data_IF_950046259436
#
_entry.id   IF_950046259436
#
_cell.length_a   1.000
_cell.length_b   1.000
_cell.length_c   1.000
_cell.angle_alpha   90.00
_cell.angle_beta   90.00
_cell.angle_gamma   90.00
#
_symmetry.space_group_name_H-M   'P 1'
#
loop_
_entity.id
_entity.type
_entity.pdbx_description
1 polymer ?
#
# COMPACT_ATOMS: atom_id res chain seq x y z
N UNK A 1 -4.77 0.81 -15.18
CA UNK A 1 -4.81 2.24 -14.88
C UNK A 1 -3.91 2.25 -13.08
N UNK A 2 -2.96 2.41 -12.13
CA UNK A 2 -2.96 2.45 -11.17
C UNK A 2 -3.76 2.69 -9.91
N UNK A 3 -4.23 1.80 -8.92
CA UNK A 3 -4.95 1.91 -8.45
C UNK A 3 -4.57 1.41 -6.30
N UNK A 4 -5.31 2.29 -5.47
CA UNK A 4 -4.86 1.84 -4.38
C UNK A 4 -5.53 1.16 -3.53
N UNK A 5 -6.26 -0.01 -3.04
CA UNK A 5 -6.56 -0.36 -2.59
C UNK A 5 -6.26 -0.89 -0.92
N UNK A 6 -6.96 -0.17 0.37
CA UNK A 6 -7.12 -0.97 1.66
C UNK A 6 -7.41 -2.17 1.54
N UNK A 7 -6.12 -2.83 1.93
CA UNK A 7 -6.13 -4.26 2.06
C UNK A 7 -6.72 -4.82 3.81
N UNK A 8 -5.99 -3.68 4.37
CA UNK A 8 -6.12 -4.26 6.00
C UNK A 8 -6.04 -3.35 6.93
N UNK A 9 -7.26 -3.05 7.84
CA UNK A 9 -6.43 -1.75 8.99
C UNK A 9 -6.68 -2.77 10.15
N UNK A 10 -5.87 -2.78 11.11
CA UNK A 10 -5.89 -3.67 12.29
C UNK A 10 -5.02 -2.45 13.44
N UNK A 11 -5.01 -2.99 14.80
CA UNK A 11 -4.46 -2.51 15.58
C UNK A 11 -3.33 -3.31 16.45
N UNK A 12 -1.74 -2.83 15.96
CA UNK A 12 -0.79 -3.49 16.54
C UNK A 12 -0.26 -2.72 17.65
N UNK A 13 -0.06 -4.03 19.15
CA UNK A 13 0.75 -2.61 20.30
C UNK A 13 0.50 -1.79 20.55
N UNK A 14 -0.93 -0.89 20.58
CA UNK A 14 -2.04 0.07 20.70
C UNK A 14 -2.00 0.89 19.40
N UNK A 15 -1.58 0.45 18.18
CA UNK A 15 -1.42 1.74 17.41
C UNK A 15 -2.37 1.20 16.24
N UNK A 16 -2.70 2.03 15.36
CA UNK A 16 -3.36 1.34 14.01
C UNK A 16 -2.68 1.27 13.13
N UNK A 17 -2.64 0.24 12.07
CA UNK A 17 -2.04 0.04 11.24
C UNK A 17 -2.72 -0.28 9.99
N UNK A 18 -2.37 0.52 8.54
CA UNK A 18 -3.00 0.72 7.26
C UNK A 18 -2.15 -0.13 6.32
N UNK A 19 -2.89 -1.28 5.48
CA UNK A 19 -1.96 -1.94 4.47
C UNK A 19 -2.87 -1.47 2.99
N UNK A 20 -1.92 -1.22 2.18
CA UNK A 20 -2.32 -1.03 1.05
C UNK A 20 -1.79 -1.57 -0.19
N UNK A 21 -2.64 -1.95 -0.95
CA UNK A 21 -2.19 -2.54 -2.24
C UNK A 21 -2.12 -1.61 -3.07
N UNK A 22 -0.94 -1.38 -4.25
CA UNK A 22 -1.02 -0.67 -5.23
C UNK A 22 -1.17 -1.93 -6.24
N UNK A 23 -2.25 -1.69 -7.15
CA UNK A 23 -3.00 -2.25 -8.24
C UNK A 23 -3.03 -1.79 -9.29
N UNK A 24 -2.22 -2.69 -10.50
CA UNK A 24 -2.24 -1.82 -11.88
C UNK A 24 -3.17 -3.17 -12.72
N UNK A 25 -4.60 -2.43 -13.64
CA UNK A 25 -4.90 -3.23 -14.33
C UNK A 25 -5.37 -4.56 -13.70
N UNK A 26 -6.09 -4.72 -12.29
CA UNK A 26 -6.54 -5.86 -11.85
C UNK A 26 -5.36 -6.39 -11.02
N UNK A 27 -3.87 -6.57 -10.88
CA UNK A 27 -3.11 -7.02 -10.43
C UNK A 27 -1.99 -6.41 -9.45
N UNK A 28 -2.65 -6.98 -8.38
CA UNK A 28 -1.29 -6.95 -7.07
C UNK A 28 -0.03 -6.59 -7.49
N UNK A 29 0.54 -5.16 -7.40
CA UNK A 29 2.00 -4.76 -7.78
C UNK A 29 2.86 -5.19 -6.70
N UNK A 30 2.51 -4.51 -5.44
CA UNK A 30 3.08 -4.18 -4.21
C UNK A 30 1.98 -4.02 -3.11
N UNK A 31 2.75 -4.09 -1.88
CA UNK A 31 2.08 -3.89 -0.51
C UNK A 31 2.79 -2.50 -0.13
N UNK A 32 2.11 -1.77 0.60
CA UNK A 32 2.64 -0.83 1.78
C UNK A 32 1.82 -0.65 2.57
N UNK A 33 2.53 -0.41 4.38
CA UNK A 33 1.84 -0.28 5.82
C UNK A 33 2.56 1.01 6.52
N UNK A 34 1.81 1.27 6.84
CA UNK A 34 1.55 2.73 7.27
C UNK A 34 1.18 2.88 8.40
N UNK A 35 1.03 3.94 9.48
CA UNK A 35 0.26 4.29 10.44
C UNK A 35 -1.06 5.25 10.27
N UNK A 36 -1.01 5.73 9.08
CA UNK A 36 -2.26 5.74 8.35
C UNK A 36 -2.63 5.48 7.32
N UNK A 37 -3.73 5.73 6.05
CA UNK A 37 -3.54 5.86 4.85
C UNK A 37 -2.63 6.46 3.84
N UNK A 38 -2.33 7.43 4.10
CA UNK A 38 -1.55 8.55 3.32
C UNK A 38 0.06 7.97 3.14
N UNK A 39 0.31 7.35 4.42
CA UNK A 39 1.94 6.49 4.52
C UNK A 39 2.10 5.45 3.90
N UNK A 40 0.83 4.94 4.55
CA UNK A 40 0.72 3.52 3.69
C UNK A 40 0.43 3.33 1.91
N UNK A 41 -0.03 4.77 1.81
CA UNK A 41 -0.03 4.25 0.01
C UNK A 41 1.08 5.02 -0.38
N UNK A 42 2.00 6.30 -0.03
CA UNK A 42 3.06 6.24 -0.56
C UNK A 42 3.99 5.15 -0.56
N UNK A 43 4.17 4.43 0.71
CA UNK A 43 5.18 2.99 0.54
C UNK A 43 4.59 2.23 -0.45
N UNK A 44 3.34 1.94 -0.91
CA UNK A 44 3.10 1.24 -1.77
C UNK A 44 2.97 2.01 -3.32
N UNK A 45 2.69 3.05 -3.49
CA UNK A 45 3.61 3.60 -4.47
C UNK A 45 5.09 3.54 -5.03
N UNK A 46 5.82 3.62 -3.77
CA UNK A 46 7.20 3.58 -4.23
C UNK A 46 7.88 2.74 -4.60
N UNK A 47 7.13 1.41 -3.88
CA UNK A 47 7.32 -0.18 -3.82
C UNK A 47 6.88 -0.76 -4.76
N UNK A 48 5.77 -0.04 -6.13
CA UNK A 48 4.78 -0.25 -7.18
C UNK A 48 5.91 -0.31 -8.40
N UNK A 49 6.56 1.08 -8.22
CA UNK A 49 7.31 2.37 -8.78
C UNK A 49 8.63 1.51 -9.21
N UNK A 50 9.74 1.03 -8.13
CA UNK A 50 10.57 0.01 -8.03
C UNK A 50 10.62 -1.08 -8.64
N UNK A 51 8.84 -1.75 -8.59
CA UNK A 51 8.90 -3.04 -9.39
C UNK A 51 8.56 -2.89 -10.68
N UNK A 52 7.91 -1.58 -11.12
CA UNK A 52 8.27 -1.60 -12.73
C UNK A 52 9.52 -0.61 -13.74
N UNK A 53 10.31 -0.66 -12.41
CA UNK A 53 11.58 0.03 -12.92
C UNK A 53 11.53 1.13 -13.56
N UNK A 54 11.01 2.33 -12.74
CA UNK A 54 10.73 3.60 -13.36
C UNK A 54 11.54 4.33 -12.39
#
# INVERSE_FOLDING_TARGET
MLNFELLEEKLEAGRRVFTINAVLDGEILAKGKGFNKKDASQIAAQSAIEKLGL
#
